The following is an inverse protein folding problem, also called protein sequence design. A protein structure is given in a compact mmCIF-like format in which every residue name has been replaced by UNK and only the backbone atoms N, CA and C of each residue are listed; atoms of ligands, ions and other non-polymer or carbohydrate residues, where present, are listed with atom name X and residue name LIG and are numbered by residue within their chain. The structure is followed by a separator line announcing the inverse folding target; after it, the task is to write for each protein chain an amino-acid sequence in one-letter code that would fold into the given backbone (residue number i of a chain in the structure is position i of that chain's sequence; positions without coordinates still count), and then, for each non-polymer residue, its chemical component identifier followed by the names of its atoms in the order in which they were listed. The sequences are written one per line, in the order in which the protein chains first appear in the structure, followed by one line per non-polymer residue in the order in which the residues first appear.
data_IF_522957669691
#
_entry.id   IF_522957669691
#
_cell.length_a   1.000
_cell.length_b   1.000
_cell.length_c   1.000
_cell.angle_alpha   90.00
_cell.angle_beta   90.00
_cell.angle_gamma   90.00
#
_symmetry.space_group_name_H-M   'P 1'
#
loop_
_entity.id
_entity.type
_entity.pdbx_description
1 polymer ?
#
# COMPACT_ATOMS: atom_id res chain seq x y z
N UNK A 1 0.68 -24.07 8.81
CA UNK A 1 -0.43 -23.72 9.07
C UNK A 1 -0.27 -22.43 9.20
N UNK A 2 1.22 -22.08 9.76
CA UNK A 2 1.55 -20.30 9.98
C UNK A 2 1.51 -19.73 8.56
N UNK A 3 1.84 -20.34 7.31
CA UNK A 3 2.28 -19.41 6.11
C UNK A 3 1.18 -19.25 5.68
N UNK A 4 0.16 -19.53 5.45
CA UNK A 4 -1.11 -19.40 5.70
C UNK A 4 -2.22 -18.28 6.03
N UNK A 5 -1.70 -17.90 6.98
CA UNK A 5 -2.34 -16.39 8.18
C UNK A 5 -1.42 -15.75 7.46
N UNK A 6 -0.03 -15.67 7.52
CA UNK A 6 0.50 -14.32 6.92
C UNK A 6 0.39 -14.09 5.40
N UNK A 7 0.39 -15.68 4.74
CA UNK A 7 -0.18 -14.84 3.82
C UNK A 7 -1.44 -13.96 2.91
N UNK A 8 -2.05 -14.35 3.87
CA UNK A 8 -3.53 -13.53 3.64
C UNK A 8 -3.96 -12.15 4.19
N UNK A 9 -2.98 -12.25 5.15
CA UNK A 9 -2.57 -11.08 6.29
C UNK A 9 -1.99 -10.15 5.39
N UNK A 10 -0.81 -10.20 4.52
CA UNK A 10 -0.18 -9.59 3.82
C UNK A 10 -0.31 -9.09 2.49
N UNK A 11 -1.71 -10.17 1.86
CA UNK A 11 -1.93 -10.17 0.97
C UNK A 11 -3.19 -8.59 0.90
N UNK A 12 -3.84 -8.96 2.24
CA UNK A 12 -5.13 -7.96 2.47
C UNK A 12 -4.11 -6.43 2.57
N UNK A 13 -3.01 -6.26 3.61
CA UNK A 13 -2.09 -4.99 3.38
C UNK A 13 -1.81 -4.67 2.44
N UNK A 14 -1.66 -5.19 1.33
CA UNK A 14 -1.05 -4.78 -0.30
C UNK A 14 -1.74 -4.29 -0.77
N UNK A 15 -2.99 -4.78 -0.86
CA UNK A 15 -4.64 -4.92 -1.28
C UNK A 15 -4.84 -3.19 -0.67
N UNK A 16 -4.95 -3.40 -0.15
CA UNK A 16 -5.64 -2.00 1.34
C UNK A 16 -4.59 -1.07 0.38
N UNK A 17 -3.87 -0.95 0.73
CA UNK A 17 -2.47 -0.45 0.17
C UNK A 17 -2.37 0.22 -1.20
N UNK A 18 -2.96 -0.92 -2.00
CA UNK A 18 -3.24 -0.26 -3.93
C UNK A 18 -4.13 0.22 -4.14
N UNK A 19 -5.35 -0.01 -3.03
CA UNK A 19 -6.79 0.73 -3.32
C UNK A 19 -6.82 1.89 -2.69
N UNK A 20 -6.40 2.51 -2.05
CA UNK A 20 -6.00 3.60 -1.46
C UNK A 20 -5.18 4.95 -2.70
N UNK A 21 -3.99 4.12 -3.16
CA UNK A 21 -3.21 4.27 -3.79
C UNK A 21 -3.96 5.05 -5.44
N UNK A 22 -4.81 4.09 -5.61
CA UNK A 22 -5.43 4.21 -7.17
C UNK A 22 -7.17 5.03 -6.65
N UNK A 23 -7.22 5.60 -5.77
CA UNK A 23 -8.24 6.18 -4.89
C UNK A 23 -7.70 7.33 -5.17
N UNK A 24 -6.98 7.71 -4.12
CA UNK A 24 -6.78 9.04 -3.88
C UNK A 24 -6.70 9.88 -4.90
N UNK A 25 -5.49 9.91 -6.21
CA UNK A 25 -6.22 10.56 -7.27
C UNK A 25 -7.77 11.32 -7.98
N UNK A 26 -8.51 10.22 -8.12
CA UNK A 26 -9.82 9.87 -8.14
C UNK A 26 -10.82 10.58 -7.50
N UNK A 27 -10.42 10.81 -5.91
CA UNK A 27 -11.58 11.10 -4.87
C UNK A 27 -11.20 12.54 -4.24
N UNK A 28 -9.82 12.85 -3.85
CA UNK A 28 -9.23 13.96 -3.69
C UNK A 28 -9.51 15.58 -4.70
N UNK A 29 -9.71 14.99 -5.77
CA UNK A 29 -9.64 15.83 -6.86
C UNK A 29 -10.92 16.18 -7.60
N UNK A 30 -12.08 15.27 -6.86
CA UNK A 30 -13.41 15.84 -6.58
C UNK A 30 -14.20 16.19 -5.17
N UNK A 31 -13.18 16.93 -4.19
CA UNK A 31 -13.46 16.80 -3.32
C UNK A 31 -13.41 18.64 -2.63
N UNK A 32 -14.09 19.13 -1.94
CA UNK A 32 -14.51 20.14 -1.21
C UNK A 32 -12.86 20.79 -0.56
N UNK A 33 -12.05 20.51 -0.63
CA UNK A 33 -10.75 20.96 -0.57
C UNK A 33 -10.22 21.64 -1.81
N UNK A 34 -10.32 20.95 -2.67
CA UNK A 34 -9.72 21.56 -3.90
C UNK A 34 -10.64 23.00 -4.36
N UNK A 35 -11.68 23.17 -3.72
CA UNK A 35 -12.13 24.89 -4.30
C UNK A 35 -11.66 25.51 -3.53
N UNK A 36 -11.30 25.40 -2.22
CA UNK A 36 -10.46 26.15 -0.99
C UNK A 36 -8.99 26.22 -1.14
N UNK A 37 -8.45 25.28 -2.13
CA UNK A 37 -7.43 25.75 -2.26
C UNK A 37 -7.12 26.57 -4.05
N UNK A 38 -5.72 27.75 -3.27
CA UNK A 38 -5.34 28.24 -4.62
C UNK A 38 -4.69 26.84 -5.30
N UNK A 39 -4.27 27.61 -6.63
CA UNK A 39 -3.93 26.64 -7.51
C UNK A 39 -2.50 26.44 -7.04
N UNK A 40 -1.60 27.09 -6.40
CA UNK A 40 -0.40 26.67 -5.76
C UNK A 40 -0.38 25.71 -4.95
N UNK A 41 -1.48 25.72 -4.15
CA UNK A 41 -1.13 24.33 -2.90
C UNK A 41 -2.30 23.28 -3.70
N UNK A 42 -3.20 23.27 -4.94
CA UNK A 42 -3.90 22.53 -5.40
C UNK A 42 -2.70 21.69 -6.52
N UNK A 43 -1.33 22.08 -7.02
CA UNK A 43 -0.28 21.55 -7.64
C UNK A 43 0.74 20.95 -6.50
N UNK A 44 0.93 21.39 -5.28
CA UNK A 44 1.17 20.96 -4.30
C UNK A 44 1.16 19.77 -3.72
N UNK A 45 -0.52 19.45 -2.91
CA UNK A 45 -1.23 18.29 -3.35
C UNK A 45 -1.07 17.31 -4.30
N UNK A 46 -0.99 17.60 -5.46
CA UNK A 46 -0.68 16.73 -6.50
C UNK A 46 0.57 16.07 -6.40
N UNK A 47 1.43 17.21 -6.24
CA UNK A 47 3.03 16.46 -6.49
C UNK A 47 3.16 15.60 -4.89
N UNK A 48 3.11 15.79 -3.96
CA UNK A 48 2.34 15.13 -2.61
C UNK A 48 2.14 13.65 -2.78
N UNK A 49 0.86 13.50 -3.23
CA UNK A 49 -0.24 12.08 -3.49
C UNK A 49 1.14 11.39 -4.07
N UNK A 50 1.25 11.96 -5.88
CA UNK A 50 2.06 11.27 -6.56
C UNK A 50 2.98 10.95 -6.21
N UNK A 51 4.15 11.23 -5.51
CA UNK A 51 5.82 11.34 -4.31
C UNK A 51 5.11 10.01 -3.45
N UNK A 52 4.23 10.03 -2.40
CA UNK A 52 3.70 9.09 -1.75
C UNK A 52 3.74 8.17 -2.55
N UNK A 53 2.54 7.55 -3.50
CA UNK A 53 2.44 6.93 -4.36
C UNK A 53 3.91 6.22 -5.30
N UNK A 54 4.68 6.67 -5.69
CA UNK A 54 5.62 6.54 -6.09
C UNK A 54 6.80 5.64 -5.32
N UNK A 55 6.98 6.25 -3.85
CA UNK A 55 7.44 5.69 -2.79
C UNK A 55 7.08 4.08 -2.50
N UNK A 56 5.83 4.25 -2.28
CA UNK A 56 5.08 2.81 -2.11
C UNK A 56 5.43 2.23 -3.12
N UNK A 57 5.41 2.41 -4.83
CA UNK A 57 5.41 1.33 -5.68
C UNK A 57 7.23 1.09 -6.02
N UNK A 58 8.00 1.84 -5.68
CA UNK A 58 9.51 1.84 -5.91
C UNK A 58 9.61 0.84 -4.57
N UNK A 59 9.22 0.73 -3.25
CA UNK A 59 9.29 0.01 -2.16
C UNK A 59 8.90 -1.45 -2.51
N UNK A 60 7.53 -1.46 -2.97
CA UNK A 60 6.78 -2.68 -3.75
C UNK A 60 7.77 -3.55 -4.64
N UNK A 61 8.44 -2.69 -5.77
CA UNK A 61 8.82 -3.10 -6.93
C UNK A 61 10.71 -3.60 -5.83
N UNK A 62 11.15 -3.10 -5.15
CA UNK A 62 12.32 -3.47 -4.29
C UNK A 62 12.23 -4.83 -3.62
N UNK A 63 10.85 -4.94 -2.93
CA UNK A 63 10.75 -5.94 -1.99
C UNK A 63 10.09 -7.07 -3.20
N UNK A 64 8.96 -6.82 -4.24
CA UNK A 64 9.76 -8.02 -4.73
C UNK A 64 11.10 -8.74 -5.25
N UNK A 65 11.54 -8.10 -6.15
CA UNK A 65 12.97 -8.57 -6.43
C UNK A 65 13.78 -8.68 -5.70
N UNK A 66 13.59 -8.21 -4.27
CA UNK A 66 14.52 -9.28 -2.91
C UNK A 66 14.06 -10.67 -2.58
N UNK A 67 12.64 -10.64 -2.43
CA UNK A 67 12.21 -11.74 -2.75
C UNK A 67 11.97 -12.95 -2.98
N UNK A 68 12.06 -12.76 -4.46
CA UNK A 68 12.64 -13.95 -5.42
C UNK A 68 14.32 -14.15 -5.64
N UNK A 69 15.16 -13.31 -5.24
CA UNK A 69 16.17 -13.49 -4.84
C UNK A 69 16.30 -14.29 -3.74
N UNK A 70 15.60 -14.09 -2.50
CA UNK A 70 16.05 -14.81 -1.47
C UNK A 70 15.31 -16.37 -1.59
N UNK A 71 14.36 -16.36 -2.94
CA UNK A 71 13.90 -17.72 -3.17
C UNK A 71 14.66 -18.34 -3.61
N UNK A 72 14.87 -17.65 -4.55
CA UNK A 72 16.44 -18.80 -5.78
C UNK A 72 17.23 -19.30 -4.99
N UNK A 73 17.91 -18.59 -3.73
CA UNK A 73 19.02 -18.89 -2.69
C UNK A 73 18.74 -19.99 -2.20
N UNK A 74 17.12 -20.28 -1.58
CA UNK A 74 16.68 -21.25 -0.62
C UNK A 74 16.08 -22.16 -1.39
N UNK A 75 15.91 -21.91 -2.50
CA UNK A 75 15.53 -23.18 -3.45
C UNK A 75 16.45 -24.22 -3.95
N UNK A 76 17.61 -23.58 -3.87
CA UNK A 76 18.99 -24.30 -4.49
C UNK A 76 18.95 -24.93 -3.33
N UNK A 77 19.27 -25.09 -2.06
CA UNK A 77 19.37 -25.51 -0.93
C UNK A 77 18.60 -26.54 -1.33
N UNK A 78 19.12 -28.20 -0.82
CA UNK A 78 18.21 -29.02 -1.05
C UNK A 78 17.76 -29.66 0.29
N UNK A 79 17.77 -28.89 1.34
CA UNK A 79 17.07 -29.12 2.23
C UNK A 79 15.70 -28.52 2.29
N UNK A 80 14.85 -27.63 1.75
CA UNK A 80 13.32 -27.11 1.79
C UNK A 80 12.39 -27.40 0.28
N UNK A 81 12.03 -28.66 0.35
CA UNK A 81 10.76 -28.89 -0.32
C UNK A 81 9.78 -27.86 -0.16
N UNK A 82 9.41 -26.91 -1.10
CA UNK A 82 8.92 -26.24 -0.68
C UNK A 82 7.81 -25.77 -1.97
N UNK A 83 6.51 -25.61 -1.32
CA UNK A 83 4.96 -25.40 -2.37
C UNK A 83 4.54 -24.27 -3.38
N UNK A 84 4.20 -24.39 -4.09
CA UNK A 84 3.88 -23.50 -4.94
C UNK A 84 3.43 -22.25 -3.88
N UNK A 85 2.38 -22.50 -3.13
CA UNK A 85 1.65 -21.95 -2.22
C UNK A 85 2.63 -21.09 -1.36
N UNK A 86 3.43 -21.77 -1.08
CA UNK A 86 4.40 -21.27 0.05
C UNK A 86 5.66 -20.56 -0.32
N UNK A 87 5.85 -20.26 -1.83
CA UNK A 87 6.47 -19.58 -2.41
C UNK A 87 5.83 -18.92 -2.67
N UNK A 88 4.49 -18.33 -3.01
CA UNK A 88 3.59 -17.06 -3.21
C UNK A 88 3.38 -16.42 -1.96
N UNK A 89 3.29 -16.97 -0.80
CA UNK A 89 2.93 -16.68 0.27
C UNK A 89 4.60 -16.38 1.06
N UNK A 90 5.78 -16.49 0.84
CA UNK A 90 7.14 -15.79 1.31
C UNK A 90 7.15 -14.54 0.60
N UNK A 91 6.96 -14.84 -1.21
CA UNK A 91 7.03 -13.80 -2.05
C UNK A 91 5.99 -12.24 -1.65
N UNK A 92 4.43 -12.49 -1.24
CA UNK A 92 3.87 -11.95 -0.47
C UNK A 92 4.60 -11.06 0.89
N UNK A 93 4.78 -11.91 1.87
CA UNK A 93 5.10 -11.48 2.90
C UNK A 93 6.33 -10.54 2.69
N UNK A 94 7.56 -11.17 2.23
CA UNK A 94 8.70 -10.71 2.19
C UNK A 94 8.46 -9.02 1.32
N UNK A 95 7.60 -8.65 0.53
CA UNK A 95 7.40 -7.96 -0.51
C UNK A 95 6.80 -6.73 0.44
N UNK A 96 5.79 -7.13 1.00
CA UNK A 96 4.84 -6.68 2.34
C UNK A 96 5.83 -5.77 3.28
N UNK A 97 6.64 -6.35 4.08
CA UNK A 97 7.68 -6.33 5.09
C UNK A 97 8.61 -5.22 4.17
N UNK A 98 9.37 -5.47 3.47
CA UNK A 98 10.37 -4.74 2.90
C UNK A 98 9.76 -3.28 2.69
N UNK A 99 8.60 -3.27 1.75
CA UNK A 99 7.56 -1.82 1.49
C UNK A 99 7.56 -1.07 2.29
N UNK A 100 6.69 -1.63 3.69
CA UNK A 100 6.56 -1.05 4.86
C UNK A 100 8.03 -0.70 5.31
N UNK A 101 9.50 -1.57 5.50
CA UNK A 101 10.44 -0.23 5.73
C UNK A 101 10.43 0.87 4.99
N UNK A 102 10.71 0.27 3.53
CA UNK A 102 11.04 1.10 3.05
C UNK A 102 10.43 2.74 2.78
N UNK A 103 8.46 2.53 3.05
CA UNK A 103 8.21 3.32 3.00
C UNK A 103 8.27 4.59 4.17
N UNK A 104 7.90 3.88 5.32
CA UNK A 104 8.10 4.41 6.55
C UNK A 104 9.94 5.33 6.53
N UNK A 105 10.85 4.60 6.09
CA UNK A 105 12.13 5.12 6.34
C UNK A 105 12.45 6.52 5.43
N UNK A 106 11.95 6.06 4.16
CA UNK A 106 12.16 7.02 2.80
C UNK A 106 12.06 8.47 3.14
N UNK A 107 12.61 10.03 3.64
CA UNK A 107 12.00 10.81 3.25
C UNK A 107 11.15 11.23 2.20
N UNK A 108 10.11 12.16 2.90
CA UNK A 108 8.97 12.34 2.02
C UNK A 108 9.25 14.17 1.89
N UNK A 109 8.86 14.89 0.86
CA UNK A 109 9.49 15.82 0.55
C UNK A 109 8.83 17.29 1.27
N UNK A 110 7.52 16.55 1.34
CA UNK A 110 6.72 17.68 2.13
C UNK A 110 5.42 17.23 2.24
N UNK A 111 5.01 18.25 3.53
CA UNK A 111 3.12 17.85 4.00
C UNK A 111 2.52 18.89 3.68
N UNK A 112 1.17 18.24 3.51
CA UNK A 112 -0.27 19.19 3.05
C UNK A 112 -0.29 20.20 4.24
N UNK A 113 -0.35 19.89 5.39
CA UNK A 113 -1.07 20.19 6.36
C UNK A 113 -0.42 21.57 6.94
N UNK A 114 1.59 21.76 6.45
CA UNK A 114 2.45 22.78 7.13
C UNK A 114 1.38 24.28 6.02
N UNK A 115 0.77 23.85 4.96
CA UNK A 115 0.73 24.90 3.96
C UNK A 115 -1.19 25.36 4.28
N UNK A 116 -1.58 24.74 5.39
CA UNK A 116 -3.09 25.02 5.57
C UNK A 116 -3.16 26.43 6.79
N UNK A 117 -3.68 27.42 6.18
CA UNK A 117 -3.59 28.80 6.88
C UNK A 117 -4.96 28.89 7.48
N UNK A 118 -6.17 28.36 6.81
CA UNK A 118 -7.54 28.66 7.60
C UNK A 118 -8.20 27.53 8.09
N UNK A 119 -8.84 27.56 9.03
CA UNK A 119 -9.44 26.43 9.68
C UNK A 119 -10.50 25.71 8.94
N UNK A 120 -11.18 26.46 7.92
CA UNK A 120 -11.72 25.61 6.84
C UNK A 120 -11.45 24.77 5.47
N UNK A 121 -9.49 25.35 5.75
CA UNK A 121 -9.01 24.32 4.48
C UNK A 121 -8.14 23.20 5.70
N UNK A 122 -8.39 23.20 6.94
CA UNK A 122 -7.76 22.04 8.08
C UNK A 122 -9.19 20.92 8.27
N UNK A 123 -10.30 21.17 8.33
CA UNK A 123 -11.23 20.78 8.47
C UNK A 123 -11.65 20.04 6.84
N UNK A 124 -11.38 20.77 5.86
CA UNK A 124 -11.14 19.77 4.46
C UNK A 124 -10.37 18.92 4.29
N UNK A 125 -9.09 19.13 4.72
CA UNK A 125 -8.36 17.93 4.63
C UNK A 125 -8.49 16.86 5.46
N UNK A 126 -8.74 16.98 7.09
CA UNK A 126 -9.68 16.29 7.51
C UNK A 126 -10.39 15.37 7.31
N UNK A 127 -11.78 15.98 6.13
CA UNK A 127 -12.49 15.28 5.52
C UNK A 127 -11.61 13.92 4.50
N UNK A 128 -10.53 14.29 3.76
CA UNK A 128 -9.82 13.79 2.82
C UNK A 128 -9.03 12.81 4.05
N UNK A 129 -8.86 13.18 4.98
CA UNK A 129 -7.59 12.10 5.77
C UNK A 129 -9.04 11.10 5.76
N UNK A 130 -9.96 11.10 6.52
CA UNK A 130 -11.18 10.32 7.22
C UNK A 130 -11.23 9.50 6.10
N UNK A 131 -11.38 9.81 4.39
CA UNK A 131 -11.71 9.13 3.55
C UNK A 131 -10.88 8.36 3.14
N UNK A 132 -9.52 8.98 3.23
CA UNK A 132 -8.65 7.59 2.93
C UNK A 132 -8.53 6.58 3.94
N UNK A 133 -8.54 6.68 5.34
CA UNK A 133 -8.61 5.92 6.21
C UNK A 133 -9.99 4.63 5.95
N UNK A 134 -11.23 5.09 5.58
CA UNK A 134 -12.26 4.18 5.59
C UNK A 134 -11.86 3.37 3.37
N UNK A 135 -11.04 4.05 2.62
CA UNK A 135 -11.05 3.21 1.69
C UNK A 135 -9.44 2.38 1.79
N UNK A 136 -9.04 3.09 3.12
CA UNK A 136 -7.90 1.73 3.19
C UNK A 136 -8.55 0.74 3.84
N UNK A 137 -8.81 0.74 5.20
CA UNK A 137 -10.41 -0.49 5.65
C UNK A 137 -10.89 -1.33 4.16
N UNK A 138 -12.19 -0.40 3.62
CA UNK A 138 -12.38 -1.15 2.35
C UNK A 138 -11.60 -1.86 1.95
N UNK A 139 -10.10 -1.61 1.16
CA UNK A 139 -9.41 -2.41 0.33
C UNK A 139 -8.70 -3.38 1.10
N UNK A 140 -8.52 -3.32 2.30
CA UNK A 140 -8.17 -4.55 3.48
C UNK A 140 -9.22 -5.66 3.70
N UNK A 141 -10.47 -4.92 3.70
CA UNK A 141 -11.52 -5.89 3.61
C UNK A 141 -11.88 -6.74 2.15
N UNK A 142 -11.52 -6.26 1.34
CA UNK A 142 -11.46 -6.90 -0.25
C UNK A 142 -10.15 -7.67 -0.12
N UNK A 143 -9.41 -7.37 0.68
CA UNK A 143 -8.04 -7.93 0.45
C UNK A 143 -8.36 -9.16 1.13
N UNK A 144 -8.73 -9.24 2.26
CA UNK A 144 -9.24 -10.63 2.75
C UNK A 144 -9.43 -11.43 2.35
N UNK A 145 -11.36 -10.99 2.24
CA UNK A 145 -11.85 -12.11 1.27
C UNK A 145 -10.93 -12.81 -0.05
N UNK A 146 -10.66 -11.88 -0.95
CA UNK A 146 -10.01 -12.07 -1.63
C UNK A 146 -8.68 -13.06 -2.08
N UNK A 147 -7.87 -12.88 -0.76
CA UNK A 147 -7.25 -13.80 -0.22
C UNK A 147 -7.72 -15.28 0.15
N UNK A 148 -8.87 -15.36 0.95
CA UNK A 148 -9.52 -16.66 1.85
C UNK A 148 -9.85 -17.16 0.14
N UNK A 149 -10.15 -16.84 -0.90
CA UNK A 149 -10.81 -17.49 -2.33
C UNK A 149 -9.92 -18.04 -2.88
N UNK A 150 -8.54 -17.33 -2.88
CA UNK A 150 -7.00 -17.90 -3.27
C UNK A 150 -6.48 -18.90 -2.84
N UNK A 151 -6.88 -18.82 -0.80
CA UNK A 151 -6.83 -20.02 -0.06
C UNK A 151 -6.81 -21.34 -0.51
N UNK A 152 -8.29 -21.20 -0.77
CA UNK A 152 -9.29 -22.38 -0.90
C UNK A 152 -9.02 -22.79 -2.12
N UNK A 153 -8.72 -21.94 -3.57
CA UNK A 153 -8.32 -22.54 -5.07
C UNK A 153 -7.05 -23.34 -5.10
N UNK A 154 -5.83 -23.05 -4.21
CA UNK A 154 -4.75 -23.76 -3.87
C UNK A 154 -4.29 -24.60 -2.72
N UNK A 155 -5.26 -24.98 -2.24
CA UNK A 155 -5.15 -26.19 -0.63
C UNK A 155 -6.48 -26.80 -1.22
N UNK A 156 -6.59 -27.60 -2.32
CA UNK A 156 -7.30 -28.63 -3.20
C UNK A 156 -7.02 -30.02 -2.35
#
# INVERSE_FOLDING_TARGET
MFCKKSCLIAGAFITASIFVCLRVDKQALNQPLMELLDDENKQRYMMIANERKMIYFKGFALGFILSLLALYILNNNKFFKVTKLTNTCFVLATSFIVNYFFYILHPKSDYMVIHLDDEDQRKAWLEIYRTMQYNYHLGFGLGLVGMMFIGRSYCR
#
